data_IF_719797967481
#
_entry.id   IF_719797967481
#
_cell.length_a   1.000
_cell.length_b   1.000
_cell.length_c   1.000
_cell.angle_alpha   90.00
_cell.angle_beta   90.00
_cell.angle_gamma   90.00
#
_symmetry.space_group_name_H-M   'P 1'
#
loop_
_entity.id
_entity.type
_entity.pdbx_description
1 polymer ?
#
# COMPACT_ATOMS: atom_id res chain seq x y z
N UNK A 1 -0.19 10.37 -46.49
CA UNK A 1 1.01 10.28 -45.77
C UNK A 1 1.37 11.29 -45.11
N UNK A 2 0.47 11.60 -44.38
CA UNK A 2 0.51 13.33 -43.89
C UNK A 2 0.01 13.66 -42.82
N UNK A 3 -0.39 12.83 -41.97
CA UNK A 3 -1.13 13.52 -40.42
C UNK A 3 -1.35 12.04 -39.47
N UNK A 4 -1.44 10.89 -39.90
CA UNK A 4 -1.25 9.63 -39.13
C UNK A 4 0.53 9.18 -38.99
N UNK A 5 1.04 9.69 -39.36
CA UNK A 5 2.60 9.26 -39.04
C UNK A 5 2.81 10.49 -38.37
N UNK A 6 2.53 12.53 -38.31
CA UNK A 6 2.50 12.67 -36.93
C UNK A 6 2.10 12.43 -35.88
N UNK A 7 0.58 11.46 -35.53
CA UNK A 7 0.30 11.55 -35.09
C UNK A 7 1.23 10.77 -34.07
N UNK A 8 1.13 9.23 -34.91
CA UNK A 8 2.23 8.04 -34.59
C UNK A 8 3.96 8.56 -34.28
N UNK A 9 4.02 9.98 -34.33
CA UNK A 9 5.51 10.66 -33.73
C UNK A 9 5.46 11.19 -32.76
N UNK A 10 4.32 11.85 -32.34
CA UNK A 10 3.80 12.00 -31.55
C UNK A 10 3.20 10.93 -30.21
N UNK A 11 3.03 9.70 -30.42
CA UNK A 11 2.95 8.55 -30.04
C UNK A 11 3.99 7.44 -29.39
N UNK A 12 5.18 8.02 -30.25
CA UNK A 12 6.65 7.49 -29.57
C UNK A 12 7.70 8.53 -29.34
N UNK A 13 7.16 9.65 -29.06
CA UNK A 13 7.60 10.48 -28.48
C UNK A 13 6.40 11.61 -27.20
N UNK A 14 6.16 10.64 -25.96
CA UNK A 14 4.98 10.84 -24.99
C UNK A 14 6.23 12.27 -24.12
N UNK A 15 6.42 13.48 -24.66
CA UNK A 15 6.67 14.55 -24.66
C UNK A 15 5.53 15.04 -23.30
N UNK A 16 5.46 14.66 -21.83
CA UNK A 16 5.00 14.68 -20.84
C UNK A 16 4.81 16.25 -20.96
N UNK A 17 3.76 16.97 -20.74
CA UNK A 17 3.55 18.62 -20.78
C UNK A 17 4.25 18.96 -19.24
N UNK A 18 4.97 19.89 -19.52
CA UNK A 18 5.91 20.36 -18.11
C UNK A 18 5.15 20.86 -17.52
N UNK A 19 3.77 21.32 -18.04
CA UNK A 19 2.85 22.22 -16.89
C UNK A 19 1.88 21.00 -16.21
N UNK A 20 1.79 19.98 -16.76
CA UNK A 20 0.29 18.97 -16.21
C UNK A 20 1.71 18.46 -15.05
N UNK A 21 2.72 17.89 -15.28
CA UNK A 21 3.70 17.40 -14.36
C UNK A 21 3.88 18.37 -12.95
N UNK A 22 3.61 19.72 -13.48
CA UNK A 22 4.36 20.87 -12.47
C UNK A 22 3.14 20.78 -11.51
N UNK A 23 1.65 20.72 -11.76
CA UNK A 23 0.11 20.95 -11.39
C UNK A 23 0.29 19.70 -10.21
N UNK A 24 0.48 18.51 -10.81
CA UNK A 24 0.36 16.77 -10.32
C UNK A 24 1.84 16.64 -9.25
N UNK A 25 2.45 17.36 -9.40
CA UNK A 25 3.82 17.59 -8.55
C UNK A 25 2.97 18.42 -7.19
N UNK A 26 2.78 19.64 -7.80
CA UNK A 26 1.97 20.52 -6.56
C UNK A 26 0.86 20.13 -5.74
N UNK A 27 -0.23 19.34 -6.64
CA UNK A 27 -1.25 18.90 -5.67
C UNK A 27 -1.08 17.99 -5.27
N UNK A 28 0.53 16.76 -4.59
CA UNK A 28 0.60 16.04 -4.58
C UNK A 28 1.59 16.31 -3.28
N UNK A 29 1.98 17.37 -3.42
CA UNK A 29 2.95 18.49 -2.39
C UNK A 29 1.96 18.68 -1.61
N UNK A 30 0.79 19.34 -2.05
CA UNK A 30 -0.19 20.49 -1.08
C UNK A 30 -1.35 18.88 -0.06
N UNK A 31 -1.43 18.24 -0.65
CA UNK A 31 -2.19 16.99 -0.17
C UNK A 31 -1.52 16.45 0.96
N UNK A 32 0.10 15.94 0.42
CA UNK A 32 1.12 15.39 1.15
C UNK A 32 1.32 16.26 2.49
N UNK A 33 1.42 17.90 2.67
CA UNK A 33 1.44 18.74 3.30
C UNK A 33 0.39 18.53 5.07
N UNK A 34 -0.81 18.58 3.74
CA UNK A 34 -1.92 18.60 4.78
C UNK A 34 -2.01 17.11 5.68
N UNK A 35 -1.70 16.26 5.22
CA UNK A 35 -1.92 14.73 5.55
C UNK A 35 -0.95 15.13 6.97
N UNK A 36 0.36 15.16 6.53
CA UNK A 36 1.42 15.40 7.41
C UNK A 36 1.05 16.36 8.87
N UNK A 37 0.40 17.76 8.69
CA UNK A 37 -0.13 18.72 9.51
C UNK A 37 -1.35 18.16 10.21
N UNK A 38 -2.03 17.22 9.68
CA UNK A 38 -3.20 16.84 10.00
C UNK A 38 -2.70 15.77 11.41
N UNK A 39 -1.98 14.57 10.79
CA UNK A 39 -1.25 14.06 11.58
C UNK A 39 -0.48 14.92 13.29
N UNK A 40 0.51 15.18 12.55
CA UNK A 40 0.78 16.54 13.76
C UNK A 40 0.05 17.12 14.81
N UNK A 41 -1.25 17.49 14.40
CA UNK A 41 -2.16 17.91 15.33
C UNK A 41 -2.86 16.96 15.86
N UNK A 42 -3.27 15.82 15.25
CA UNK A 42 -3.42 14.67 16.07
C UNK A 42 -2.67 14.15 17.51
N UNK A 43 -1.50 14.49 16.54
CA UNK A 43 -0.51 14.05 18.29
C UNK A 43 -0.40 14.68 18.84
N UNK A 44 -0.48 15.55 18.69
CA UNK A 44 -0.92 17.38 20.16
C UNK A 44 -1.97 17.29 20.68
N UNK A 45 -3.01 16.76 19.95
CA UNK A 45 -4.54 16.40 20.77
C UNK A 45 -4.06 14.97 21.71
N UNK A 46 -3.05 13.87 21.79
CA UNK A 46 -2.84 12.85 22.57
C UNK A 46 -2.99 11.57 21.51
N UNK A 47 -3.61 11.77 20.53
CA UNK A 47 -3.49 10.74 19.45
C UNK A 47 -1.97 9.94 18.98
N UNK A 48 -1.26 9.29 19.76
CA UNK A 48 0.42 9.36 19.31
C UNK A 48 0.47 8.06 17.82
N UNK A 49 -0.61 7.09 17.60
CA UNK A 49 -0.68 6.57 16.80
C UNK A 49 -1.53 7.01 15.67
N UNK A 50 -1.29 7.68 14.72
CA UNK A 50 -2.47 8.87 13.75
C UNK A 50 -1.98 9.06 12.20
N UNK A 51 -1.08 8.60 12.33
CA UNK A 51 0.09 9.04 10.47
C UNK A 51 -0.74 8.42 9.80
N UNK A 52 -1.31 7.36 10.15
CA UNK A 52 -1.76 6.43 8.48
C UNK A 52 -3.24 6.83 8.21
N UNK A 53 -4.11 6.76 10.29
CA UNK A 53 -5.55 7.54 10.09
C UNK A 53 -5.65 8.76 9.29
N UNK A 54 -4.66 9.74 9.74
CA UNK A 54 -4.64 11.01 9.04
C UNK A 54 -4.65 11.28 7.58
N UNK A 55 -3.24 10.19 6.93
CA UNK A 55 -3.39 10.01 5.75
C UNK A 55 -5.21 9.98 4.77
N UNK A 56 -5.40 8.55 5.52
CA UNK A 56 -6.64 8.65 5.34
C UNK A 56 -7.62 9.45 5.17
N UNK A 57 -7.72 10.09 5.79
CA UNK A 57 -9.01 11.02 6.41
C UNK A 57 -8.63 12.26 5.23
N UNK A 58 -7.11 12.83 5.02
CA UNK A 58 -6.66 13.83 4.33
C UNK A 58 -7.34 13.07 2.70
N UNK A 59 -7.13 12.10 2.42
CA UNK A 59 -6.95 11.68 1.20
C UNK A 59 -8.63 11.64 0.79
N UNK A 60 -9.60 11.32 1.42
CA UNK A 60 -10.73 10.79 1.25
C UNK A 60 -11.14 12.83 1.11
N UNK A 61 -10.87 13.91 1.78
CA UNK A 61 -11.19 14.65 1.96
C UNK A 61 -10.97 15.55 0.92
N UNK A 62 -9.59 15.64 0.37
CA UNK A 62 -9.18 15.86 -1.26
C UNK A 62 -9.29 15.43 -2.35
N UNK A 63 -10.24 13.91 -1.69
CA UNK A 63 -10.82 13.40 -2.78
C UNK A 63 -12.01 13.95 -3.63
N UNK A 64 -12.54 13.06 -4.47
CA UNK A 64 -13.42 13.43 -5.40
C UNK A 64 -14.92 13.20 -4.26
N UNK A 65 -15.04 12.42 -3.15
CA UNK A 65 -16.06 12.33 -2.51
C UNK A 65 -16.32 13.60 -2.25
N UNK A 66 -15.25 14.54 -1.42
CA UNK A 66 -15.55 15.78 -0.89
C UNK A 66 -14.25 17.29 -2.16
N UNK A 67 -13.55 17.02 -2.00
CA UNK A 67 -13.37 18.26 -3.15
C UNK A 67 -13.76 18.61 -4.43
N UNK A 68 -14.25 17.33 -5.34
CA UNK A 68 -14.48 17.75 -6.20
C UNK A 68 -15.65 17.96 -6.70
N UNK A 69 -16.31 17.92 -5.16
CA UNK A 69 -17.92 18.53 -4.77
C UNK A 69 -18.05 20.18 -4.51
N UNK A 70 -16.84 20.31 -3.36
CA UNK A 70 -16.60 21.39 -3.03
C UNK A 70 -15.87 22.70 -3.54
N UNK A 71 -14.89 21.81 -4.39
CA UNK A 71 -13.89 22.92 -5.23
C UNK A 71 -13.62 22.28 -6.26
N UNK A 72 -14.48 22.17 -7.64
CA UNK A 72 -14.37 21.48 -8.93
C UNK A 72 -12.57 21.56 -9.23
N UNK A 73 -12.54 23.03 -9.90
CA UNK A 73 -11.30 24.04 -10.24
C UNK A 73 -10.13 23.42 -9.80
N UNK A 74 -10.01 23.78 -8.40
CA UNK A 74 -9.16 23.02 -7.69
C UNK A 74 -8.69 21.44 -7.76
N UNK A 75 -10.04 20.69 -7.31
CA UNK A 75 -9.70 19.08 -7.83
C UNK A 75 -8.94 18.83 -9.16
N UNK A 76 -9.83 19.26 -9.97
CA UNK A 76 -9.73 18.75 -11.86
C UNK A 76 -8.00 19.94 -12.03
N UNK A 77 -7.63 20.82 -11.44
CA UNK A 77 -6.25 21.20 -11.80
C UNK A 77 -5.24 20.08 -11.12
N UNK A 78 -5.64 20.24 -9.37
CA UNK A 78 -4.56 19.53 -9.13
C UNK A 78 -4.21 17.86 -8.48
N UNK A 79 -5.68 17.57 -8.85
CA UNK A 79 -5.84 15.86 -8.40
C UNK A 79 -6.21 15.21 -9.22
N UNK A 80 -7.50 15.50 -10.25
CA UNK A 80 -7.54 14.66 -11.73
C UNK A 80 -7.11 14.81 -12.66
N UNK A 81 -6.57 16.25 -12.78
CA UNK A 81 -6.08 16.74 -14.37
C UNK A 81 -6.79 16.51 -15.53
N UNK A 82 -7.63 15.22 -15.49
CA UNK A 82 -8.57 14.80 -16.52
C UNK A 82 -9.75 15.61 -17.13
N UNK A 83 -10.64 16.43 -16.49
CA UNK A 83 -11.47 16.78 -16.03
C UNK A 83 -12.34 17.02 -17.52
N UNK A 84 -11.91 17.76 -18.88
CA UNK A 84 -12.28 17.57 -19.80
C UNK A 84 -12.83 16.16 -20.66
N UNK A 85 -11.81 15.14 -20.56
CA UNK A 85 -11.77 13.43 -20.82
C UNK A 85 -12.57 12.98 -20.26
N UNK A 86 -13.22 13.30 -18.67
CA UNK A 86 -13.96 13.20 -18.07
C UNK A 86 -15.69 13.34 -18.43
N UNK A 87 -15.64 14.86 -19.03
CA UNK A 87 -17.18 14.98 -19.47
C UNK A 87 -17.25 14.20 -20.83
N UNK A 88 -15.78 13.90 -21.45
CA UNK A 88 -16.40 13.21 -23.09
C UNK A 88 -16.77 11.64 -22.55
N UNK A 89 -16.34 11.31 -21.77
CA UNK A 89 -17.12 9.76 -21.18
C UNK A 89 -17.82 10.24 -20.74
N UNK A 90 -18.55 11.30 -19.65
CA UNK A 90 -20.39 11.33 -19.67
C UNK A 90 -21.14 11.56 -20.77
N UNK A 91 -20.45 12.00 -21.63
CA UNK A 91 -20.95 12.48 -22.91
C UNK A 91 -21.74 11.51 -23.51
N UNK A 92 -20.80 10.09 -23.77
CA UNK A 92 -20.82 9.29 -24.45
C UNK A 92 -21.74 8.16 -23.17
N UNK A 93 -21.87 8.36 -22.42
CA UNK A 93 -22.54 7.38 -21.06
C UNK A 93 -24.15 8.23 -21.30
N UNK A 94 -23.99 9.29 -21.29
CA UNK A 94 -25.15 9.90 -21.26
C UNK A 94 -25.75 9.61 -23.07
N UNK A 95 -25.42 10.11 -23.70
CA UNK A 95 -26.07 9.43 -25.47
C UNK A 95 -26.23 7.57 -25.33
N UNK A 96 -25.32 7.08 -24.42
CA UNK A 96 -26.46 5.62 -24.41
C UNK A 96 -27.46 5.48 -23.61
N UNK A 97 -27.33 6.58 -22.68
CA UNK A 97 -28.70 6.02 -21.56
C UNK A 97 -29.88 6.47 -22.41
N UNK A 98 -29.81 8.17 -23.10
CA UNK A 98 -30.60 8.51 -24.04
C UNK A 98 -31.17 7.78 -25.41
N UNK A 99 -29.99 7.39 -25.83
CA UNK A 99 -30.52 6.11 -26.33
C UNK A 99 -31.55 4.98 -26.24
N UNK A 100 -31.45 4.34 -24.82
CA UNK A 100 -32.11 3.50 -24.49
C UNK A 100 -33.37 3.96 -24.16
N UNK A 101 -33.12 4.88 -23.58
CA UNK A 101 -34.70 5.57 -23.04
C UNK A 101 -35.20 6.24 -24.59
N UNK A 102 -34.90 6.54 -25.66
CA UNK A 102 -35.07 6.82 -26.70
C UNK A 102 -36.20 5.68 -27.59
N UNK A 103 -35.55 4.23 -27.22
CA UNK A 103 -35.49 2.79 -27.65
C UNK A 103 -36.73 2.59 -26.83
N UNK A 104 -36.80 2.51 -25.91
CA UNK A 104 -37.88 2.10 -24.92
C UNK A 104 -38.94 2.81 -24.43
N UNK A 105 -38.93 4.08 -24.99
CA UNK A 105 -40.38 5.19 -25.46
C UNK A 105 -40.96 4.54 -26.35
N UNK A 106 -39.99 4.66 -27.46
CA UNK A 106 -40.75 4.22 -28.86
C UNK A 106 -40.74 2.69 -28.97
N UNK A 107 -40.69 1.58 -28.09
CA UNK A 107 -40.60 0.22 -28.55
C UNK A 107 -40.03 -0.04 -30.02
N UNK A 108 -38.85 0.55 -30.29
CA UNK A 108 -37.88 0.26 -31.36
C UNK A 108 -36.85 -0.08 -31.52
N UNK A 109 -36.32 -0.85 -31.76
CA UNK A 109 -34.79 -1.63 -31.70
C UNK A 109 -34.41 -0.39 -32.38
N UNK A 110 -33.26 0.02 -31.62
CA UNK A 110 -31.76 0.88 -32.48
C UNK A 110 -31.18 0.01 -33.22
N UNK A 111 -30.78 0.49 -34.74
CA UNK A 111 -29.61 0.41 -35.79
C UNK A 111 -28.71 0.22 -35.11
N UNK A 112 -28.14 -1.84 -35.57
CA UNK A 112 -26.95 -1.83 -35.32
C UNK A 112 -25.56 -1.13 -35.37
N UNK A 113 -25.41 -0.09 -36.46
CA UNK A 113 -24.96 0.79 -36.57
C UNK A 113 -24.84 1.67 -35.50
N UNK A 114 -25.60 2.46 -35.16
CA UNK A 114 -25.54 3.54 -34.31
C UNK A 114 -24.60 2.80 -32.86
N UNK A 115 -25.18 1.54 -32.00
CA UNK A 115 -24.77 0.95 -31.07
C UNK A 115 -23.57 0.55 -31.25
N UNK A 116 -22.88 0.33 -32.54
CA UNK A 116 -21.34 0.14 -32.84
C UNK A 116 -21.16 1.24 -32.63
N UNK A 117 -20.93 2.45 -33.07
CA UNK A 117 -20.71 3.85 -33.10
C UNK A 117 -20.36 4.23 -31.66
N UNK A 118 -21.51 4.24 -30.71
CA UNK A 118 -21.55 4.66 -29.22
C UNK A 118 -21.04 3.92 -28.67
N UNK A 119 -20.39 2.68 -28.75
CA UNK A 119 -19.53 1.81 -28.09
C UNK A 119 -18.11 2.07 -28.21
N UNK A 120 -18.16 2.40 -30.00
CA UNK A 120 -16.77 2.72 -30.34
C UNK A 120 -16.37 4.02 -29.73
N UNK A 121 -17.32 4.92 -29.82
CA UNK A 121 -17.03 6.33 -28.89
C UNK A 121 -16.83 6.45 -27.35
N UNK A 122 -17.57 4.82 -26.70
CA UNK A 122 -17.42 5.20 -25.53
C UNK A 122 -16.17 4.69 -24.87
N UNK A 123 -15.80 2.97 -25.91
CA UNK A 123 -14.13 2.73 -25.53
C UNK A 123 -13.01 3.27 -25.92
N UNK A 124 -13.19 4.83 -26.76
CA UNK A 124 -12.47 5.54 -27.19
C UNK A 124 -12.02 6.43 -26.26
N UNK A 125 -13.16 7.21 -25.75
CA UNK A 125 -13.20 7.98 -24.16
C UNK A 125 -12.53 7.63 -23.45
N UNK A 126 -12.49 6.33 -22.92
CA UNK A 126 -12.54 5.30 -21.68
C UNK A 126 -10.55 4.86 -21.96
N UNK A 127 -10.37 4.88 -23.55
CA UNK A 127 -8.88 4.67 -23.37
C UNK A 127 -7.85 5.87 -23.26
N UNK A 128 -8.43 7.27 -23.89
CA UNK A 128 -8.07 8.23 -23.60
C UNK A 128 -8.07 8.83 -22.32
N UNK A 129 -9.07 8.78 -21.51
CA UNK A 129 -9.25 9.53 -20.22
C UNK A 129 -8.12 8.08 -19.36
N UNK A 130 -7.96 6.85 -19.66
CA UNK A 130 -7.10 5.97 -19.05
C UNK A 130 -5.60 7.02 -19.48
N UNK A 131 -5.39 7.22 -20.31
CA UNK A 131 -4.03 7.82 -20.93
C UNK A 131 -3.80 9.20 -19.78
N UNK A 132 -4.75 9.90 -20.18
CA UNK A 132 -4.37 11.08 -19.58
C UNK A 132 -4.08 11.41 -18.11
N UNK A 133 -5.21 10.28 -17.36
CA UNK A 133 -4.58 10.05 -16.02
C UNK A 133 -3.19 9.24 -15.72
N UNK A 134 -2.88 8.18 -16.71
CA UNK A 134 -1.85 7.99 -16.53
C UNK A 134 -0.43 9.06 -16.52
N UNK A 135 -0.90 10.41 -17.54
CA UNK A 135 0.65 11.29 -17.57
C UNK A 135 0.32 12.11 -16.02
N UNK A 136 -1.34 11.96 -16.32
CA UNK A 136 -1.28 13.24 -14.60
C UNK A 136 -0.55 13.29 -13.72
N UNK A 137 -1.16 11.54 -13.43
CA UNK A 137 -0.30 10.59 -12.13
C UNK A 137 0.99 10.44 -12.28
N UNK A 138 1.95 10.32 -13.30
CA UNK A 138 3.03 10.49 -13.54
C UNK A 138 4.15 11.51 -11.99
N UNK A 139 4.11 12.47 -12.13
CA UNK A 139 4.03 13.31 -11.19
C UNK A 139 4.09 12.85 -9.27
N UNK A 140 2.90 12.20 -9.27
CA UNK A 140 2.51 12.20 -7.98
C UNK A 140 3.01 10.51 -7.85
N UNK A 141 2.97 9.92 -8.84
CA UNK A 141 3.35 8.74 -8.66
C UNK A 141 5.00 8.42 -8.30
N UNK A 142 6.21 9.36 -8.69
CA UNK A 142 7.24 9.54 -8.26
C UNK A 142 7.34 10.08 -7.06
N UNK A 143 6.50 10.87 -6.81
CA UNK A 143 6.57 11.33 -5.32
C UNK A 143 6.31 10.30 -4.19
N UNK A 144 5.83 9.62 -4.58
CA UNK A 144 4.75 8.43 -3.60
C UNK A 144 5.81 7.74 -3.35
N UNK A 145 6.86 7.57 -4.48
CA UNK A 145 7.97 6.49 -4.65
C UNK A 145 9.06 6.51 -3.95
N UNK A 146 9.07 8.24 -4.23
CA UNK A 146 10.44 8.95 -3.44
C UNK A 146 10.43 8.43 -1.78
N UNK A 147 8.68 9.38 -1.26
CA UNK A 147 8.58 8.94 0.08
C UNK A 147 8.28 8.02 0.70
N UNK A 148 8.36 6.75 -0.23
CA UNK A 148 8.53 5.09 0.23
C UNK A 148 9.15 4.62 0.42
N UNK A 149 10.14 5.25 -0.31
CA UNK A 149 11.95 4.84 -0.40
C UNK A 149 12.04 5.87 0.91
N UNK A 150 12.17 6.59 1.49
CA UNK A 150 12.70 6.98 2.55
C UNK A 150 11.95 6.61 3.75
N UNK A 151 10.95 6.22 3.76
CA UNK A 151 10.04 5.69 4.67
C UNK A 151 11.14 4.29 4.60
N UNK A 152 11.39 2.86 3.61
CA UNK A 152 12.01 1.78 4.05
C UNK A 152 13.16 2.23 4.04
N UNK A 153 13.88 3.20 3.64
CA UNK A 153 15.37 3.65 3.95
C UNK A 153 15.41 3.68 5.66
N UNK A 154 14.43 4.76 6.43
CA UNK A 154 14.39 4.17 7.71
C UNK A 154 14.06 3.24 8.47
N UNK A 155 13.34 2.46 8.03
CA UNK A 155 12.39 1.83 8.92
C UNK A 155 12.45 0.24 8.15
N UNK A 156 14.07 0.19 7.56
CA UNK A 156 14.09 -1.42 6.49
C UNK A 156 14.28 -2.05 7.64
N UNK A 157 13.13 -3.26 7.68
CA UNK A 157 13.66 -4.41 8.08
C UNK A 157 15.16 -5.29 7.93
N UNK A 158 15.99 -5.02 7.21
CA UNK A 158 16.78 -5.62 6.74
C UNK A 158 18.24 -5.08 8.20
N UNK A 159 18.67 -6.27 8.92
CA UNK A 159 19.40 -5.71 9.83
C UNK A 159 20.64 -6.62 9.54
N UNK A 160 21.95 -6.29 9.01
CA UNK A 160 23.14 -6.50 9.15
C UNK A 160 24.21 -7.22 10.12
N UNK A 161 24.35 -8.45 10.40
CA UNK A 161 25.29 -9.31 10.95
C UNK A 161 25.31 -10.77 10.58
N UNK A 162 26.17 -11.41 10.30
CA UNK A 162 26.36 -12.54 9.26
C UNK A 162 26.46 -14.12 9.94
N UNK A 163 25.07 -14.08 10.56
CA UNK A 163 24.83 -14.87 11.31
C UNK A 163 23.12 -15.75 10.94
N UNK A 164 22.89 -14.93 9.71
CA UNK A 164 21.46 -15.52 9.22
C UNK A 164 21.48 -17.31 9.26
N UNK A 165 21.91 -17.92 9.43
CA UNK A 165 22.18 -18.96 9.65
C UNK A 165 21.93 -19.54 10.72
N UNK A 166 22.36 -19.13 12.34
CA UNK A 166 22.75 -19.22 13.23
C UNK A 166 21.48 -19.45 14.23
N UNK A 167 20.79 -21.02 14.65
CA UNK A 167 20.00 -20.63 15.89
C UNK A 167 18.56 -20.62 15.35
N UNK A 168 18.31 -21.05 13.69
CA UNK A 168 16.71 -21.01 13.72
C UNK A 168 16.42 -19.78 13.26
N UNK A 169 17.08 -18.79 12.76
CA UNK A 169 16.32 -17.63 12.19
C UNK A 169 15.69 -17.50 11.21
N UNK A 170 16.10 -18.25 10.19
CA UNK A 170 15.52 -18.78 9.03
C UNK A 170 14.25 -18.88 8.98
N UNK A 171 14.29 -20.10 9.82
CA UNK A 171 12.57 -20.45 10.22
C UNK A 171 11.51 -19.50 10.26
N UNK A 172 12.48 -19.24 11.40
CA UNK A 172 11.65 -17.79 12.38
C UNK A 172 10.57 -17.00 11.39
N UNK A 173 11.97 -16.45 10.46
CA UNK A 173 11.77 -15.34 9.17
C UNK A 173 10.65 -16.20 8.32
N UNK A 174 10.32 -17.21 7.74
CA UNK A 174 9.88 -17.92 6.51
C UNK A 174 8.31 -17.81 7.62
N UNK A 175 8.16 -18.56 8.74
CA UNK A 175 7.29 -18.23 9.43
C UNK A 175 6.33 -17.29 9.48
N UNK A 176 6.98 -16.08 9.65
CA UNK A 176 6.38 -14.97 9.92
C UNK A 176 5.45 -14.47 8.96
N UNK A 177 6.17 -14.68 7.90
CA UNK A 177 5.97 -14.21 6.37
C UNK A 177 4.75 -15.18 5.81
N UNK A 178 5.35 -16.23 5.85
CA UNK A 178 4.42 -17.62 4.44
C UNK A 178 2.90 -17.59 4.87
N UNK A 179 2.19 -17.73 6.22
CA UNK A 179 1.15 -17.14 6.48
C UNK A 179 0.00 -16.11 6.09
N UNK A 180 1.13 -15.06 6.05
CA UNK A 180 0.31 -13.72 5.56
C UNK A 180 0.18 -13.71 3.99
N UNK A 181 1.45 -14.19 3.19
CA UNK A 181 1.48 -14.61 2.03
C UNK A 181 0.25 -15.65 1.51
N UNK A 182 0.16 -16.45 2.16
CA UNK A 182 -0.48 -17.79 1.63
C UNK A 182 -2.18 -16.95 1.72
N UNK A 183 -1.96 -16.20 3.20
CA UNK A 183 -3.92 -15.61 3.04
C UNK A 183 -4.24 -14.71 1.88
N UNK A 184 -2.82 -13.49 0.73
CA UNK A 184 -3.37 -12.94 0.19
C UNK A 184 -3.56 -13.90 -1.15
N UNK A 185 -2.80 -14.90 -1.23
CA UNK A 185 -2.99 -15.88 -2.51
C UNK A 185 -4.14 -16.87 -2.79
N UNK A 186 -4.70 -16.87 -1.06
CA UNK A 186 -5.85 -18.08 -1.02
C UNK A 186 -6.85 -16.92 -1.98
N UNK A 187 -6.72 -15.54 -0.91
CA UNK A 187 -7.82 -14.32 -1.88
C UNK A 187 -7.62 -14.33 -2.97
N UNK A 188 -6.20 -14.39 -3.84
CA UNK A 188 -6.13 -13.93 -5.08
C UNK A 188 -6.77 -15.52 -5.97
N UNK A 189 -6.97 -16.70 -5.17
CA UNK A 189 -7.38 -17.88 -5.79
C UNK A 189 -8.97 -17.63 -5.93
N UNK A 190 -9.20 -17.50 -4.85
CA UNK A 190 -10.55 -17.01 -4.70
C UNK A 190 -11.48 -16.16 -5.99
N UNK A 191 -10.82 -14.74 -5.53
CA UNK A 191 -11.56 -14.16 -6.64
C UNK A 191 -11.03 -14.16 -8.24
N UNK A 192 -9.86 -14.93 -8.37
CA UNK A 192 -9.53 -14.89 -10.01
C UNK A 192 -9.42 -15.96 -10.43
N UNK A 193 -9.45 -16.98 -9.69
CA UNK A 193 -9.18 -18.59 -9.72
C UNK A 193 -7.91 -18.78 -10.50
N UNK A 194 -6.77 -17.62 -10.50
CA UNK A 194 -5.66 -17.97 -10.43
C UNK A 194 -5.11 -17.13 -8.55
N UNK A 195 -3.63 -18.00 -8.63
CA UNK A 195 -3.46 -17.35 -7.36
C UNK A 195 -1.81 -16.24 -7.73
N UNK A 196 -1.58 -16.80 -8.41
CA UNK A 196 -0.39 -16.21 -9.35
C UNK A 196 -0.44 -15.11 -9.93
N UNK A 197 -1.15 -13.77 -9.46
CA UNK A 197 -1.39 -12.86 -10.26
C UNK A 197 -0.74 -11.65 -10.38
N UNK A 198 -0.06 -10.61 -11.23
CA UNK A 198 0.89 -10.00 -10.62
C UNK A 198 0.50 -8.37 -9.33
N UNK A 199 -1.02 -8.32 -9.17
CA UNK A 199 -1.41 -7.81 -7.91
C UNK A 199 -1.49 -8.41 -6.70
N UNK A 200 -1.41 -9.99 -6.62
CA UNK A 200 -1.49 -10.82 -5.55
C UNK A 200 -0.03 -10.44 -4.97
N UNK A 201 1.14 -10.61 -6.11
CA UNK A 201 2.69 -11.05 -5.53
C UNK A 201 2.87 -9.41 -4.78
N UNK A 202 2.30 -8.46 -5.57
CA UNK A 202 2.46 -6.94 -4.97
C UNK A 202 1.88 -6.71 -3.56
N UNK A 203 0.31 -7.31 -3.11
CA UNK A 203 -0.03 -7.48 -1.94
C UNK A 203 1.04 -8.21 -1.30
N UNK A 204 1.28 -9.24 -1.59
CA UNK A 204 2.04 -10.15 -1.06
C UNK A 204 3.55 -10.00 0.07
N UNK A 205 4.07 -8.72 -1.09
CA UNK A 205 5.22 -8.19 -0.98
C UNK A 205 5.44 -7.39 0.09
N UNK A 206 4.46 -6.19 -0.09
CA UNK A 206 3.77 -5.34 0.95
C UNK A 206 3.03 -6.12 2.17
N UNK A 207 3.00 -6.87 2.20
CA UNK A 207 2.34 -7.58 3.32
C UNK A 207 3.40 -8.03 4.32
N UNK A 208 4.01 -9.06 3.34
CA UNK A 208 5.37 -9.61 4.61
C UNK A 208 6.60 -8.45 4.80
N UNK A 209 6.37 -7.33 4.32
CA UNK A 209 7.70 -6.20 4.39
C UNK A 209 6.66 -5.88 5.61
N UNK A 210 5.79 -6.08 5.85
CA UNK A 210 4.28 -5.69 7.60
C UNK A 210 5.08 -6.57 8.72
N UNK A 211 5.31 -8.04 8.15
CA UNK A 211 5.88 -8.81 9.27
C UNK A 211 5.84 -8.54 10.50
N UNK A 212 5.32 -9.13 12.02
CA UNK A 212 5.81 -8.43 13.08
C UNK A 212 7.36 -9.94 13.30
N UNK A 213 8.02 -8.74 13.31
CA UNK A 213 9.22 -9.31 13.80
C UNK A 213 10.04 -7.82 15.16
N UNK A 214 10.49 -8.39 15.75
CA UNK A 214 11.01 -7.49 16.95
C UNK A 214 11.70 -6.31 16.77
N UNK A 215 11.97 -5.00 17.03
CA UNK A 215 12.68 -4.12 16.41
C UNK A 215 13.87 -3.56 17.46
N UNK A 216 14.90 -3.03 16.81
CA UNK A 216 15.87 -2.74 17.97
C UNK A 216 15.50 -2.15 19.43
N UNK A 217 14.66 -1.45 18.61
CA UNK A 217 13.71 -0.58 20.06
C UNK A 217 12.70 -1.15 20.95
N UNK A 218 12.16 -2.55 20.33
CA UNK A 218 11.54 -3.34 20.76
C UNK A 218 12.03 -4.17 21.84
N UNK A 219 13.23 -4.16 21.12
CA UNK A 219 14.48 -5.53 22.25
C UNK A 219 14.27 -5.40 23.33
N UNK A 220 14.50 -4.79 23.89
CA UNK A 220 14.25 -4.58 25.22
C UNK A 220 13.12 -5.08 26.03
N UNK A 221 11.90 -5.05 25.38
CA UNK A 221 10.81 -5.53 25.77
C UNK A 221 11.24 -7.00 25.55
N UNK A 222 11.52 -7.57 24.77
CA UNK A 222 11.65 -8.85 24.34
C UNK A 222 13.41 -9.63 25.05
N UNK A 223 13.65 -8.56 25.42
CA UNK A 223 15.16 -8.83 26.26
C UNK A 223 15.17 -10.10 27.52
N UNK A 224 14.40 -9.73 28.23
CA UNK A 224 13.54 -11.07 29.35
C UNK A 224 13.27 -12.11 28.79
N UNK A 225 12.87 -12.56 27.63
CA UNK A 225 12.11 -13.74 26.89
C UNK A 225 12.98 -14.03 26.10
N UNK A 226 14.31 -13.94 24.93
CA UNK A 226 14.99 -13.81 23.99
C UNK A 226 16.23 -13.42 24.42
N UNK A 227 16.66 -13.32 24.86
CA UNK A 227 17.98 -12.71 25.46
C UNK A 227 19.21 -13.40 25.09
N UNK A 228 18.90 -14.61 25.18
CA UNK A 228 19.98 -16.11 24.48
C UNK A 228 19.85 -15.77 22.72
N UNK A 229 18.86 -16.00 22.77
CA UNK A 229 18.61 -15.73 21.20
C UNK A 229 18.11 -14.92 19.90
N UNK A 230 18.82 -13.63 20.50
CA UNK A 230 18.39 -11.92 19.66
C UNK A 230 19.36 -12.58 18.44
N UNK A 231 20.14 -13.52 18.19
CA UNK A 231 21.04 -13.51 17.48
C UNK A 231 20.26 -14.07 15.83
N UNK A 232 19.20 -15.26 16.59
CA UNK A 232 18.11 -15.87 16.03
C UNK A 232 17.06 -14.56 15.23
N UNK A 233 16.38 -13.16 16.29
CA UNK A 233 15.46 -12.78 15.61
C UNK A 233 15.92 -11.21 14.73
N UNK A 234 17.24 -11.36 14.94
CA UNK A 234 17.76 -10.27 13.55
C UNK A 234 18.26 -11.21 12.28
N UNK A 235 18.60 -12.45 12.25
CA UNK A 235 18.39 -13.33 11.32
C UNK A 235 17.33 -13.71 10.62
N UNK A 236 16.10 -13.35 11.32
CA UNK A 236 14.84 -13.76 11.15
C UNK A 236 13.82 -12.37 10.61
N UNK A 237 14.29 -11.24 11.02
CA UNK A 237 14.58 -10.12 10.26
C UNK A 237 14.80 -9.92 9.08
N UNK A 238 16.26 -10.04 8.99
CA UNK A 238 16.71 -10.17 7.36
C UNK A 238 16.17 -11.20 6.61
N UNK A 239 15.68 -12.39 6.75
CA UNK A 239 15.46 -13.30 6.04
C UNK A 239 13.44 -13.16 5.43
N UNK A 240 13.03 -12.12 6.55
CA UNK A 240 11.55 -11.55 6.55
C UNK A 240 11.62 -10.68 5.00
N UNK A 241 12.72 -10.15 5.28
CA UNK A 241 13.40 -8.63 4.31
C UNK A 241 13.54 -9.04 3.36
N UNK A 242 13.92 -10.25 2.89
CA UNK A 242 14.77 -10.75 1.81
C UNK A 242 13.54 -11.60 1.04
N UNK A 243 12.80 -12.56 1.61
CA UNK A 243 11.30 -13.00 1.21
C UNK A 243 10.75 -11.90 0.25
N UNK A 244 10.42 -10.61 0.79
CA UNK A 244 9.57 -9.81 0.65
C UNK A 244 10.11 -9.15 -0.58
N UNK A 245 11.40 -8.69 -0.73
CA UNK A 245 12.40 -8.41 -1.93
C UNK A 245 12.14 -9.37 -2.94
N UNK A 246 11.70 -10.71 -2.74
CA UNK A 246 12.28 -11.79 -3.46
C UNK A 246 10.44 -11.72 -4.68
N UNK A 247 9.95 -12.00 -3.71
CA UNK A 247 8.40 -11.11 -4.30
C UNK A 247 8.16 -10.13 -4.89
N UNK A 248 8.83 -8.77 -4.37
CA UNK A 248 8.77 -7.69 -5.20
C UNK A 248 9.42 -7.63 -6.31
N UNK A 249 10.79 -8.73 -6.54
CA UNK A 249 11.33 -8.48 -7.91
C UNK A 249 10.31 -8.89 -9.09
N UNK A 250 9.64 -10.63 -8.18
CA UNK A 250 9.57 -11.45 -9.23
C UNK A 250 8.02 -10.52 -9.52
N UNK A 251 7.77 -9.67 -8.79
CA UNK A 251 5.96 -8.84 -9.00
C UNK A 251 6.33 -7.71 -10.45
N UNK A 252 7.42 -7.51 -10.46
CA UNK A 252 8.29 -6.68 -11.20
C UNK A 252 8.12 -6.90 -12.61
N UNK A 253 8.41 -8.29 -12.71
CA UNK A 253 8.87 -8.56 -14.26
C UNK A 253 7.40 -8.48 -15.00
N UNK A 254 6.20 -8.60 -14.48
CA UNK A 254 5.22 -8.36 -15.18
C UNK A 254 4.53 -7.42 -15.11
N UNK A 255 4.83 -5.69 -14.83
CA UNK A 255 4.66 -4.81 -15.09
C UNK A 255 5.64 -3.80 -16.53
N UNK A 256 5.11 -2.48 -16.65
CA UNK A 256 6.02 -1.94 -17.54
C UNK A 256 7.08 -1.25 -16.68
N UNK A 257 8.00 -0.63 -17.62
CA UNK A 257 9.32 -0.44 -17.00
C UNK A 257 9.25 0.95 -15.91
N UNK A 258 8.26 1.75 -15.98
CA UNK A 258 8.24 2.56 -15.59
C UNK A 258 7.96 2.57 -14.15
N UNK A 259 6.54 1.66 -14.19
CA UNK A 259 6.04 0.94 -12.92
C UNK A 259 6.64 0.00 -12.16
N UNK A 260 7.29 -0.98 -12.99
CA UNK A 260 8.39 -1.41 -12.16
C UNK A 260 9.24 -0.93 -11.39
N UNK A 261 10.08 0.32 -11.56
CA UNK A 261 11.36 1.11 -11.21
C UNK A 261 10.45 1.92 -9.95
N UNK A 262 9.28 2.42 -10.08
CA UNK A 262 8.80 3.27 -8.89
C UNK A 262 8.32 2.18 -7.94
N UNK A 263 8.17 0.77 -8.37
CA UNK A 263 7.67 -0.15 -7.43
C UNK A 263 8.91 -0.93 -6.86
N UNK A 264 10.42 -0.82 -7.65
CA UNK A 264 11.10 -1.72 -7.06
C UNK A 264 12.56 -0.30 -6.44
N UNK A 265 12.04 1.32 -6.44
CA UNK A 265 13.00 2.27 -5.86
C UNK A 265 12.74 2.05 -3.91
N UNK A 266 11.44 1.40 -3.27
CA UNK A 266 12.10 1.35 -1.63
C UNK A 266 12.08 0.21 -1.85
N UNK A 267 12.57 -0.78 -2.60
CA UNK A 267 13.59 -2.15 -2.38
C UNK A 267 14.98 -1.87 -2.28
N UNK A 268 15.61 -0.60 -3.43
CA UNK A 268 16.64 -0.11 -3.81
C UNK A 268 17.13 0.31 -2.26
N UNK A 269 16.13 0.92 -1.73
CA UNK A 269 16.77 2.01 -0.85
C UNK A 269 17.03 1.04 0.78
N UNK A 270 16.10 -0.40 0.73
CA UNK A 270 15.82 -1.20 1.84
C UNK A 270 17.61 -1.72 1.58
N UNK A 271 17.71 -2.34 0.66
CA UNK A 271 18.99 -2.69 0.09
C UNK A 271 20.24 -1.78 0.92
N UNK A 272 19.67 -0.50 0.04
CA UNK A 272 21.19 0.42 0.87
C UNK A 272 21.17 1.01 2.28
N UNK A 273 19.60 1.17 2.50
CA UNK A 273 19.72 0.50 4.24
C UNK A 273 20.77 -0.62 5.00
N UNK A 274 20.73 -1.62 4.30
CA UNK A 274 21.19 -2.85 4.68
C UNK A 274 23.22 -2.41 4.79
N UNK A 275 23.31 -1.73 3.89
CA UNK A 275 24.71 -1.13 3.62
C UNK A 275 25.50 -0.35 4.73
N UNK A 276 24.66 0.63 5.14
CA UNK A 276 24.61 2.05 5.55
C UNK A 276 24.13 1.78 7.27
N UNK A 277 24.49 1.06 7.95
CA UNK A 277 23.44 0.22 9.21
C UNK A 277 24.02 1.35 10.48
N UNK A 278 25.72 1.69 9.98
CA UNK A 278 26.56 2.09 11.37
C UNK A 278 25.96 3.68 11.58
N UNK A 279 25.22 4.43 11.18
CA UNK A 279 24.78 5.18 10.76
C UNK A 279 23.03 5.80 10.67
N UNK A 280 22.77 5.51 11.75
CA UNK A 280 21.36 5.87 11.73
C UNK A 280 20.94 7.43 11.31
N UNK A 281 20.36 7.85 10.43
CA UNK A 281 19.96 9.45 10.75
C UNK A 281 18.57 9.66 11.08
N UNK A 282 19.27 10.01 11.74
CA UNK A 282 18.03 10.64 13.36
C UNK A 282 16.85 11.72 12.43
N UNK A 283 17.12 12.53 11.86
CA UNK A 283 16.35 13.40 10.34
C UNK A 283 15.41 12.46 10.35
N UNK A 284 16.02 11.29 9.38
CA UNK A 284 15.15 10.69 8.36
C UNK A 284 13.93 9.78 9.24
N UNK A 285 14.16 9.51 9.87
CA UNK A 285 13.10 8.84 11.42
C UNK A 285 12.55 9.09 11.56
N UNK A 286 12.57 10.68 11.98
CA UNK A 286 11.15 11.94 12.27
C UNK A 286 10.60 11.72 10.77
N UNK A 287 11.27 11.40 10.10
CA UNK A 287 10.34 11.99 8.78
C UNK A 287 9.25 11.02 8.62
N UNK A 288 9.51 9.56 8.74
CA UNK A 288 8.75 8.62 8.35
C UNK A 288 7.07 8.99 8.31
N UNK A 289 6.71 8.54 9.41
CA UNK A 289 5.72 9.40 10.02
C UNK A 289 5.04 10.20 9.23
N UNK A 290 5.14 11.29 8.51
CA UNK A 290 4.78 12.20 7.80
C UNK A 290 4.98 12.14 6.37
N UNK A 291 6.11 10.92 5.90
CA UNK A 291 6.03 10.55 4.90
C UNK A 291 4.81 9.26 4.22
N UNK A 292 4.71 8.87 5.55
CA UNK A 292 3.49 7.76 4.90
C UNK A 292 2.12 8.38 4.89
N UNK A 293 2.00 9.26 6.01
CA UNK A 293 0.82 9.71 6.01
C UNK A 293 0.27 10.77 4.61
N UNK A 294 1.11 11.15 3.73
CA UNK A 294 1.56 11.96 2.81
C UNK A 294 1.29 10.55 1.81
N UNK A 295 2.15 9.50 1.49
CA UNK A 295 2.07 8.64 0.77
C UNK A 295 0.73 8.33 0.65
N UNK A 296 -0.03 8.04 1.96
CA UNK A 296 -1.53 7.41 2.07
C UNK A 296 -2.43 8.46 1.17
N UNK A 297 -2.22 9.69 1.71
CA UNK A 297 -3.58 10.94 1.03
C UNK A 297 -3.23 11.22 -0.63
N UNK A 298 -1.97 11.04 -0.90
CA UNK A 298 -2.10 10.87 -2.32
C UNK A 298 -2.57 10.13 -2.94
N UNK A 299 -2.32 9.10 -2.54
CA UNK A 299 -2.38 7.50 -3.06
C UNK A 299 -4.29 7.79 -3.17
N UNK A 300 -4.92 7.88 -2.13
CA UNK A 300 -6.31 7.82 -2.23
C UNK A 300 -7.02 9.09 -2.47
N UNK A 301 -6.70 10.57 -2.28
CA UNK A 301 -7.00 11.20 -3.17
C UNK A 301 -7.95 11.33 -4.68
N UNK A 302 -7.02 10.23 -5.16
CA UNK A 302 -6.92 10.07 -6.48
C UNK A 302 -7.96 8.58 -6.94
N UNK A 303 -9.16 8.26 -5.37
CA UNK A 303 -9.96 7.34 -5.64
C UNK A 303 -10.95 7.41 -6.06
N UNK A 304 -12.36 7.08 -7.03
CA UNK A 304 -13.55 7.34 -6.13
C UNK A 304 -14.04 6.06 -5.74
N UNK A 305 -13.85 6.48 -4.69
CA UNK A 305 -14.77 4.94 -3.73
C UNK A 305 -15.74 3.99 -3.71
N UNK A 306 -16.88 5.42 -3.90
CA UNK A 306 -18.33 5.01 -4.33
C UNK A 306 -18.67 4.03 -5.59
N UNK A 307 -17.94 4.77 -6.63
CA UNK A 307 -17.96 4.15 -7.93
C UNK A 307 -17.03 2.68 -7.83
N UNK A 308 -16.03 3.01 -7.61
CA UNK A 308 -15.24 1.80 -7.58
C UNK A 308 -14.69 0.56 -6.85
N UNK A 309 -15.70 0.82 -5.78
CA UNK A 309 -15.52 -0.02 -4.58
C UNK A 309 -16.80 -1.47 -4.27
N UNK A 310 -16.45 -1.97 -4.92
CA UNK A 310 -17.41 -3.45 -5.11
C UNK A 310 -16.78 -3.61 -3.21
N UNK A 311 -18.89 -3.86 -2.79
CA UNK A 311 -18.32 -4.80 -1.69
C UNK A 311 -18.17 -5.98 -1.71
N UNK A 312 -17.32 -6.90 -2.17
CA UNK A 312 -16.32 -8.24 -1.71
C UNK A 312 -16.05 -8.37 -0.26
N UNK A 313 -16.23 -9.64 0.03
CA UNK A 313 -15.57 -10.03 1.76
C UNK A 313 -13.99 -9.28 2.42
N UNK A 314 -13.89 -8.20 2.15
CA UNK A 314 -12.76 -7.13 2.21
C UNK A 314 -12.92 -7.27 3.77
N UNK A 315 -13.20 -7.70 4.62
CA UNK A 315 -13.47 -7.87 6.04
C UNK A 315 -12.62 -9.05 6.70
N UNK A 316 -12.46 -9.66 5.73
CA UNK A 316 -11.54 -11.05 5.98
C UNK A 316 -9.96 -10.63 5.61
N UNK A 317 -9.85 -9.74 5.18
CA UNK A 317 -8.32 -9.19 4.94
C UNK A 317 -7.51 -8.38 6.57
N UNK A 318 -8.63 -7.44 6.70
CA UNK A 318 -8.51 -6.78 7.90
C UNK A 318 -8.31 -7.92 8.84
N UNK A 319 -8.42 -9.47 9.55
CA UNK A 319 -8.08 -10.50 9.89
C UNK A 319 -6.77 -11.01 9.62
N UNK A 320 -6.71 -11.37 8.26
CA UNK A 320 -5.48 -11.84 7.73
C UNK A 320 -4.10 -10.79 8.03
N UNK A 321 -4.59 -9.84 7.42
CA UNK A 321 -3.13 -8.86 7.56
C UNK A 321 -2.67 -8.29 8.94
N UNK A 322 -3.62 -8.33 10.08
CA UNK A 322 -3.14 -8.10 11.45
C UNK A 322 -3.20 -8.93 12.43
N UNK A 323 -4.10 -9.79 12.36
CA UNK A 323 -4.27 -11.65 13.30
C UNK A 323 -3.31 -12.27 12.80
N UNK A 324 -3.07 -12.56 11.78
CA UNK A 324 -2.30 -13.56 11.43
C UNK A 324 -0.76 -13.41 11.62
N UNK A 325 -0.45 -11.61 11.83
CA UNK A 325 1.03 -11.74 11.68
C UNK A 325 1.52 -11.88 13.28
N UNK A 326 0.87 -11.85 14.12
CA UNK A 326 1.11 -11.69 15.62
C UNK A 326 1.50 -13.24 16.04
N UNK A 327 0.30 -14.36 15.28
CA UNK A 327 0.20 -15.74 15.34
C UNK A 327 0.96 -16.16 14.60
N UNK A 328 1.40 -16.19 13.41
CA UNK A 328 2.79 -16.58 12.56
C UNK A 328 3.80 -16.58 13.28
N UNK A 329 4.27 -15.34 14.00
CA UNK A 329 5.28 -15.22 14.66
C UNK A 329 5.29 -15.87 15.98
N UNK A 330 4.37 -16.15 16.55
CA UNK A 330 4.38 -17.38 17.97
C UNK A 330 4.40 -19.05 17.21
N UNK A 331 3.40 -19.25 16.51
CA UNK A 331 3.95 -20.11 15.57
C UNK A 331 5.56 -20.47 15.63
N UNK A 332 6.44 -19.04 14.84
CA UNK A 332 7.81 -19.48 14.35
C UNK A 332 8.39 -19.81 15.74
N UNK A 333 7.89 -18.47 16.34
CA UNK A 333 9.15 -19.50 17.91
C UNK A 333 8.65 -20.63 19.31
N UNK A 334 7.65 -21.16 19.13
CA UNK A 334 7.38 -22.29 19.24
C UNK A 334 7.68 -23.49 18.61
N UNK A 335 7.52 -23.41 17.42
CA UNK A 335 8.25 -24.71 16.28
C UNK A 335 9.77 -24.67 16.24
N UNK A 336 9.84 -23.30 16.31
CA UNK A 336 11.45 -23.16 15.90
C UNK A 336 12.71 -23.19 17.23
N UNK A 337 12.29 -22.04 18.28
CA UNK A 337 12.84 -22.21 19.85
C UNK A 337 12.55 -22.95 20.62
N UNK A 338 11.62 -23.67 20.61
CA UNK A 338 10.59 -24.63 21.23
C UNK A 338 10.36 -23.85 22.71
N UNK A 339 9.85 -22.47 22.50
CA UNK A 339 9.40 -21.89 23.61
C UNK A 339 8.15 -22.15 23.67
N UNK A 340 7.67 -22.31 24.88
CA UNK A 340 6.15 -22.31 25.39
C UNK A 340 4.92 -22.02 24.57
N UNK A 341 3.93 -22.37 23.91
CA UNK A 341 2.66 -21.41 23.64
C UNK A 341 2.29 -20.51 23.94
N UNK A 342 2.34 -20.01 25.12
CA UNK A 342 1.68 -18.89 26.43
C UNK A 342 2.74 -17.97 26.01
N UNK A 343 4.23 -18.37 26.26
CA UNK A 343 5.50 -17.55 25.87
C UNK A 343 5.69 -16.43 25.17
N UNK A 344 5.52 -17.37 23.48
CA UNK A 344 5.79 -17.42 22.60
C UNK A 344 4.04 -15.91 22.04
N UNK A 345 3.02 -16.29 22.50
CA UNK A 345 2.37 -15.75 22.33
C UNK A 345 2.44 -14.41 22.53
N UNK A 346 2.91 -14.15 24.58
CA UNK A 346 3.42 -12.93 24.56
C UNK A 346 4.38 -11.90 24.22
N UNK A 347 5.24 -12.42 23.45
CA UNK A 347 6.37 -12.03 22.73
C UNK A 347 5.71 -11.52 21.40
N UNK A 348 5.00 -12.23 20.61
CA UNK A 348 4.15 -11.62 19.69
C UNK A 348 3.60 -10.56 19.73
N UNK A 349 2.35 -10.69 20.43
CA UNK A 349 1.57 -9.83 20.79
C UNK A 349 2.74 -8.40 21.09
N UNK A 350 3.66 -8.47 21.61
CA UNK A 350 4.14 -7.42 22.20
C UNK A 350 5.18 -6.71 21.51
N UNK A 351 5.39 -7.32 20.35
CA UNK A 351 5.92 -7.45 18.40
C UNK A 351 5.23 -6.03 18.01
N UNK A 352 5.09 -4.60 17.76
CA UNK A 352 4.88 -3.95 16.66
C UNK A 352 5.14 -4.06 15.01
N UNK A 353 4.11 -4.82 14.29
CA UNK A 353 4.60 -5.00 12.75
C UNK A 353 4.66 -3.49 12.25
N UNK A 354 5.22 -3.65 11.07
CA UNK A 354 5.83 -2.16 10.44
C UNK A 354 4.14 -1.82 9.56
N UNK A 355 3.56 -1.36 10.48
CA UNK A 355 2.01 -0.41 9.40
C UNK A 355 2.43 0.20 8.33
N UNK A 356 3.60 1.25 8.67
CA UNK A 356 3.90 2.22 8.64
C UNK A 356 4.14 2.08 7.09
N UNK A 357 5.29 1.49 6.64
CA UNK A 357 6.09 0.95 5.51
C UNK A 357 5.48 0.01 4.31
N UNK A 358 4.30 -0.89 5.36
CA UNK A 358 3.02 -1.46 4.55
C UNK A 358 2.22 -0.55 3.94
N UNK A 359 1.79 0.29 4.69
CA UNK A 359 0.64 1.73 4.15
C UNK A 359 1.76 2.47 2.99
N UNK A 360 2.64 2.80 3.38
CA UNK A 360 3.39 3.95 2.13
C UNK A 360 3.65 2.64 0.48
N UNK A 361 3.52 1.57 0.60
CA UNK A 361 4.08 0.34 -0.41
C UNK A 361 2.94 0.08 -1.07
N UNK A 362 1.68 -0.13 -0.22
CA UNK A 362 0.67 -0.18 -0.55
C UNK A 362 -0.28 0.70 -1.68
N UNK A 363 0.37 2.34 -0.98
CA UNK A 363 0.28 3.57 -1.70
C UNK A 363 0.40 3.68 -2.94
N UNK A 364 1.87 3.25 -2.76
CA UNK A 364 2.73 3.58 -4.46
C UNK A 364 2.10 2.78 -5.45
N UNK A 365 2.01 1.25 -4.82
CA UNK A 365 1.15 0.21 -5.35
C UNK A 365 -0.13 0.41 -6.10
N UNK A 366 -1.13 0.86 -5.55
CA UNK A 366 -2.34 1.66 -5.82
C UNK A 366 -1.90 2.67 -7.40
N UNK A 367 -1.28 3.62 -6.80
CA UNK A 367 -1.21 4.78 -7.81
C UNK A 367 -0.24 4.00 -8.84
N UNK A 368 0.62 3.11 -8.96
CA UNK A 368 1.18 2.20 -10.23
C UNK A 368 -0.24 1.58 -10.90
N UNK A 369 -1.71 0.99 -10.41
CA UNK A 369 -2.29 0.98 -11.08
C UNK A 369 -2.76 -0.73 -10.84
N UNK A 370 -1.33 -0.99 -10.76
CA UNK A 370 -1.27 -3.18 -10.16
C UNK A 370 -2.66 -3.47 -9.09
N UNK A 371 -2.37 -2.87 -8.21
CA UNK A 371 -3.59 -3.23 -7.25
C UNK A 371 -4.65 -2.65 -7.36
N UNK A 372 -5.85 -3.65 -7.40
CA UNK A 372 -7.08 -3.57 -7.48
C UNK A 372 -7.16 -2.42 -6.14
N UNK A 373 -8.41 -1.52 -6.52
CA UNK A 373 -8.69 -0.38 -5.20
C UNK A 373 -9.11 -0.99 -3.88
N UNK A 374 -10.06 -1.98 -4.03
CA UNK A 374 -10.51 -2.58 -3.06
C UNK A 374 -9.76 -3.30 -2.26
N UNK A 375 -8.63 -3.82 -2.61
CA UNK A 375 -7.59 -4.51 -2.51
C UNK A 375 -6.31 -3.59 -1.20
N UNK A 376 -5.99 -2.66 -1.80
CA UNK A 376 -5.04 -1.53 -1.61
C UNK A 376 -6.03 -1.17 -0.50
N UNK A 377 -7.10 -0.26 -0.27
CA UNK A 377 -7.76 0.16 0.54
C UNK A 377 -8.60 -0.64 1.83
N UNK A 378 -8.53 -2.44 1.26
CA UNK A 378 -8.14 -3.33 2.45
C UNK A 378 -6.36 -3.15 3.07
N UNK A 379 -5.83 -3.16 2.51
CA UNK A 379 -4.20 -2.88 3.48
C UNK A 379 -4.07 -1.77 3.81
N UNK A 380 -4.48 -0.87 3.30
CA UNK A 380 -4.23 0.97 4.37
C UNK A 380 -5.17 0.90 5.58
N UNK A 381 -6.40 -0.19 5.28
CA UNK A 381 -7.38 0.35 6.88
C UNK A 381 -6.69 -0.90 7.38
N UNK A 382 -6.40 -1.83 7.44
CA UNK A 382 -5.40 -3.13 8.09
C UNK A 382 -4.40 -2.58 8.54
N UNK A 383 -3.57 -1.88 7.92
CA UNK A 383 -2.13 -0.96 8.36
C UNK A 383 -2.70 -0.08 9.52
N UNK A 384 -3.73 0.96 9.48
CA UNK A 384 -4.73 2.05 10.38
C UNK A 384 -4.58 1.39 11.15
N UNK A 385 -5.62 0.25 11.34
CA UNK A 385 -6.09 -0.59 12.57
C UNK A 385 -4.85 -1.25 13.24
N UNK A 386 -3.40 -1.98 12.93
CA UNK A 386 -2.90 -1.96 13.46
C UNK A 386 -1.84 -0.57 14.14
N UNK A 387 -1.90 0.37 13.66
CA UNK A 387 -1.20 1.67 14.47
C UNK A 387 -2.16 2.11 15.42
N UNK A 388 -3.83 1.90 15.41
CA UNK A 388 -4.46 2.25 16.21
C UNK A 388 -4.73 1.01 17.48
N UNK A 389 -4.75 -0.32 17.31
CA UNK A 389 -4.60 -1.58 18.06
C UNK A 389 -3.02 -1.77 18.96
N UNK A 390 -2.10 -0.93 18.26
CA UNK A 390 -0.82 -1.48 19.10
C UNK A 390 -0.98 -1.29 21.05
N UNK A 391 -1.54 0.02 21.32
CA UNK A 391 -1.52 0.28 22.44
C UNK A 391 -2.36 -1.20 23.02
N UNK A 392 -3.42 -1.64 22.86
CA UNK A 392 -4.29 -2.81 23.47
C UNK A 392 -3.77 -4.08 23.11
N UNK A 393 -2.88 -4.59 21.95
CA UNK A 393 -1.87 -5.14 21.75
C UNK A 393 -0.58 -5.42 23.04
N UNK A 394 -0.15 -4.10 23.55
CA UNK A 394 0.71 -4.17 24.52
C UNK A 394 -0.14 -4.56 25.82
N UNK A 395 -0.75 -3.47 26.00
CA UNK A 395 -1.82 -3.91 27.62
C UNK A 395 -2.21 -5.73 27.81
N UNK A 396 -2.52 -5.96 26.39
CA UNK A 396 -2.90 -7.96 26.58
C UNK A 396 -0.97 -8.81 26.68
N UNK A 397 -0.43 -7.93 25.87
CA UNK A 397 0.65 -8.84 26.41
C UNK A 397 0.75 -9.08 27.65
N UNK A 398 1.18 -7.55 28.44
CA UNK A 398 1.45 -7.53 29.89
C UNK A 398 0.23 -7.88 31.22
N UNK A 399 -1.13 -8.28 30.20
CA UNK A 399 -1.81 -9.27 31.50
C UNK A 399 -1.70 -10.60 31.14
N UNK A 400 -0.73 -11.63 30.12
CA UNK A 400 -1.05 -12.63 29.92
C UNK A 400 0.48 -12.83 30.32
N UNK A 401 1.38 -11.90 30.83
CA UNK A 401 2.87 -11.96 31.86
C UNK A 401 2.30 -11.97 32.90
N UNK A 402 1.44 -11.43 33.56
CA UNK A 402 1.10 -11.50 34.62
C UNK A 402 0.19 -13.01 35.17
N UNK A 403 -0.45 -13.58 33.82
CA UNK A 403 -1.12 -15.11 34.16
C UNK A 403 -0.04 -15.88 34.19
N UNK A 404 1.01 -15.74 33.13
CA UNK A 404 2.21 -16.91 33.12
C UNK A 404 2.72 -16.88 34.10
N UNK A 405 3.29 -15.33 35.27
CA UNK A 405 3.80 -15.71 36.76
C UNK A 405 2.44 -16.05 37.64
N UNK A 406 1.59 -16.24 37.58
CA UNK A 406 0.10 -16.27 38.84
C UNK A 406 0.09 -17.67 38.82
N UNK A 407 0.43 -19.12 37.69
CA UNK A 407 0.53 -20.20 38.27
C UNK A 407 1.15 -20.52 38.75
N UNK A 408 1.69 -21.18 40.17
CA UNK A 408 2.18 -22.13 40.68
C UNK A 408 2.48 -23.84 39.48
N UNK A 409 4.06 -23.86 39.37
CA UNK A 409 4.40 -24.92 39.10
C UNK A 409 3.18 -26.14 39.29
#
# INVERSE_FOLDING_TARGET
>A
MTLYETSLNNYCTGVLNPETITWSISGAAIIGATAASLAWLLRASGWKNSWIAAGICAGVFFGPLCCAKIFPDFYNTFVNGCGDRQKELFRSQRAREALNVAAATTQTIPADSVLVELDAWERSAQIQLQEARSEFDYGALWITAMLAAAVTLARSPMSGRTHWWRGGGLAIGVWTVLIPIAAVLLIAKLETQEALTTWSLVAAAAVAFGAALPRGAEHWMTMGLLESNSSALDAARGTAGFISLAVAVVAAWGMSFDSAAAWLLPWGTMLAAWGLRDYPNKILTLCVGPATAACVAIALSRIDIPKEFEFTPTVGLYFAGEDLRWIAAAIGFTLTLSIPWLRSLRVSLAISSAPLPQAALASTALLIGVLPIWMGLSLLVAAAASEVLSPLRKITAKHLDQLIHSKPE
#
